data_IF_338058933160
#
_entry.id   IF_338058933160
#
_cell.length_a   1.000
_cell.length_b   1.000
_cell.length_c   1.000
_cell.angle_alpha   90.00
_cell.angle_beta   90.00
_cell.angle_gamma   90.00
#
_symmetry.space_group_name_H-M   'P 1'
#
loop_
_entity.id
_entity.type
_entity.pdbx_description
1 polymer ?
#
# COMPACT_ATOMS: atom_id res chain seq x y z
N UNK A 1 -24.30 -4.58 -12.30
CA UNK A 1 -22.76 -6.04 -11.90
C UNK A 1 -22.83 -6.82 -13.12
N UNK A 2 -22.78 -7.04 -14.01
CA UNK A 2 -22.79 -8.33 -14.81
C UNK A 2 -21.49 -8.89 -15.89
N UNK A 3 -20.26 -8.44 -14.96
CA UNK A 3 -18.92 -9.36 -15.05
C UNK A 3 -19.43 -10.37 -16.00
N UNK A 4 -19.44 -10.96 -16.89
CA UNK A 4 -18.86 -12.37 -17.25
C UNK A 4 -17.34 -12.91 -16.98
N UNK A 5 -17.54 -12.88 -15.47
CA UNK A 5 -16.31 -13.75 -14.86
C UNK A 5 -16.56 -15.26 -15.49
N UNK A 6 -16.20 -15.77 -16.71
CA UNK A 6 -16.27 -17.53 -16.77
C UNK A 6 -15.50 -18.33 -15.43
N UNK A 7 -16.17 -19.24 -15.51
CA UNK A 7 -15.51 -20.30 -14.37
C UNK A 7 -14.45 -21.34 -14.75
N UNK A 8 -14.96 -21.77 -16.38
CA UNK A 8 -14.41 -22.42 -16.69
C UNK A 8 -12.68 -22.01 -17.12
N UNK A 9 -11.92 -22.01 -16.43
CA UNK A 9 -10.43 -22.15 -16.30
C UNK A 9 -9.89 -22.83 -16.46
N UNK A 10 -9.17 -23.21 -17.77
CA UNK A 10 -8.06 -24.44 -17.13
C UNK A 10 -6.98 -23.72 -16.77
N UNK A 11 -6.82 -24.68 -15.11
CA UNK A 11 -5.65 -24.24 -14.52
C UNK A 11 -4.60 -25.32 -14.51
N UNK A 12 -4.18 -26.07 -15.38
CA UNK A 12 -2.91 -26.74 -15.58
C UNK A 12 -1.47 -26.44 -15.49
N UNK A 13 -1.42 -25.50 -15.84
CA UNK A 13 -0.03 -24.94 -15.89
C UNK A 13 0.21 -23.83 -14.93
N UNK A 14 1.39 -23.45 -14.65
CA UNK A 14 1.52 -22.35 -14.07
C UNK A 14 1.08 -21.29 -14.51
N UNK A 15 1.95 -21.13 -15.79
CA UNK A 15 1.34 -20.08 -16.87
C UNK A 15 -0.28 -19.29 -17.10
N UNK A 16 -1.10 -20.32 -16.57
CA UNK A 16 -2.73 -20.36 -16.76
C UNK A 16 -2.70 -19.66 -15.59
N UNK A 17 -2.36 -20.10 -14.58
CA UNK A 17 -2.32 -19.08 -12.78
C UNK A 17 -2.13 -17.94 -13.51
N UNK A 18 -1.29 -17.54 -13.64
CA UNK A 18 -0.62 -16.37 -14.11
C UNK A 18 -1.50 -15.07 -15.15
N UNK A 19 -2.06 -15.81 -16.03
CA UNK A 19 -2.86 -15.39 -17.13
C UNK A 19 -4.41 -15.27 -16.07
N UNK A 20 -4.71 -16.09 -16.29
CA UNK A 20 -6.04 -16.24 -15.00
C UNK A 20 -5.71 -14.71 -13.94
N UNK A 21 -4.69 -14.79 -13.57
CA UNK A 21 -5.03 -13.75 -12.42
C UNK A 21 -4.73 -12.58 -12.95
N UNK A 22 -4.16 -12.30 -13.95
CA UNK A 22 -3.99 -10.99 -15.00
C UNK A 22 -5.21 -10.88 -15.49
N UNK A 23 -5.66 -11.32 -16.24
CA UNK A 23 -7.08 -11.19 -16.49
C UNK A 23 -8.28 -10.83 -15.37
N UNK A 24 -8.19 -11.69 -14.27
CA UNK A 24 -8.75 -10.97 -12.98
C UNK A 24 -8.71 -10.08 -12.81
N UNK A 25 -7.45 -9.72 -12.36
CA UNK A 25 -7.00 -7.91 -12.16
C UNK A 25 -7.11 -7.24 -13.07
N UNK A 26 -7.27 -7.31 -14.50
CA UNK A 26 -7.72 -6.51 -15.43
C UNK A 26 -8.73 -5.64 -15.86
N UNK A 27 -10.09 -6.95 -15.15
CA UNK A 27 -11.32 -6.99 -15.22
C UNK A 27 -11.98 -6.25 -14.11
N UNK A 28 -11.19 -6.35 -12.63
CA UNK A 28 -11.57 -5.17 -11.43
C UNK A 28 -10.89 -4.19 -12.22
N UNK A 29 -10.05 -3.80 -12.41
CA UNK A 29 -9.50 -1.93 -12.48
C UNK A 29 -10.16 -1.51 -13.64
N UNK A 30 -10.93 -2.85 -14.98
CA UNK A 30 -11.79 -2.08 -15.75
C UNK A 30 -13.17 -1.82 -15.57
N UNK A 31 -13.48 -2.82 -14.91
CA UNK A 31 -14.72 -2.10 -13.66
C UNK A 31 -14.42 -1.19 -12.79
N UNK A 32 -13.48 -1.18 -11.94
CA UNK A 32 -13.16 -0.12 -11.17
C UNK A 32 -13.01 1.10 -11.90
N UNK A 33 -12.45 1.71 -12.94
CA UNK A 33 -12.92 2.91 -14.30
C UNK A 33 -13.46 2.82 -14.84
N UNK A 34 -14.78 2.13 -15.09
CA UNK A 34 -16.03 2.64 -15.44
C UNK A 34 -16.88 2.78 -14.29
N UNK A 35 -16.72 2.20 -12.93
CA UNK A 35 -17.83 2.46 -11.84
C UNK A 35 -17.65 3.94 -10.97
N UNK A 36 -16.19 3.65 -10.73
CA UNK A 36 -15.56 5.27 -10.14
C UNK A 36 -16.30 5.73 -10.99
N UNK A 37 -17.60 6.84 -10.71
CA UNK A 37 -17.33 8.27 -10.91
C UNK A 37 -16.28 8.85 -10.41
N UNK A 38 -15.41 8.94 -11.20
CA UNK A 38 -14.63 10.75 -11.09
C UNK A 38 -15.46 11.28 -9.94
N UNK A 39 -14.48 11.48 -9.09
CA UNK A 39 -15.42 12.34 -8.16
C UNK A 39 -15.14 13.80 -9.22
N UNK A 40 -15.95 14.22 -9.63
CA UNK A 40 -16.17 15.41 -10.32
C UNK A 40 -16.09 16.57 -9.27
N UNK A 41 -14.83 16.70 -8.67
CA UNK A 41 -14.27 17.41 -7.47
C UNK A 41 -16.31 18.05 -7.25
N UNK A 42 -16.77 17.51 -6.39
CA UNK A 42 -17.84 17.86 -6.12
C UNK A 42 -18.02 19.29 -5.42
N UNK A 43 -18.01 20.23 -6.85
CA UNK A 43 -17.41 21.57 -6.74
C UNK A 43 -18.17 22.12 -5.22
N UNK A 44 -17.05 22.07 -4.91
CA UNK A 44 -16.90 23.24 -3.39
C UNK A 44 -16.71 24.86 -4.30
N UNK A 45 -16.40 24.63 -5.38
CA UNK A 45 -16.51 25.49 -6.53
C UNK A 45 -17.33 26.35 -6.33
N UNK A 46 -19.00 25.53 -6.33
CA UNK A 46 -20.73 26.11 -6.76
C UNK A 46 -20.90 26.86 -5.58
N UNK A 47 -20.50 26.44 -4.28
CA UNK A 47 -20.71 26.98 -2.98
C UNK A 47 -19.87 28.27 -3.19
N UNK A 48 -18.59 28.60 -4.19
CA UNK A 48 -17.57 29.44 -3.48
C UNK A 48 -18.15 30.89 -4.82
N UNK A 49 -18.90 30.79 -5.58
CA UNK A 49 -19.58 31.89 -6.61
C UNK A 49 -21.14 32.41 -6.45
N UNK A 50 -20.83 33.22 -5.52
CA UNK A 50 -22.00 34.31 -5.45
C UNK A 50 -22.36 34.85 -6.92
N UNK A 51 -23.49 35.01 -6.73
CA UNK A 51 -24.24 35.87 -8.46
C UNK A 51 -23.38 36.95 -8.60
N UNK A 52 -22.89 37.76 -7.55
CA UNK A 52 -22.17 39.04 -7.53
C UNK A 52 -20.54 38.80 -7.87
N UNK A 53 -19.66 37.86 -7.65
CA UNK A 53 -18.65 37.07 -8.00
C UNK A 53 -18.82 36.71 -9.22
N UNK A 54 -20.03 35.89 -9.85
CA UNK A 54 -20.69 35.45 -11.33
C UNK A 54 -20.59 37.12 -12.33
N UNK A 55 -21.05 38.06 -11.34
CA UNK A 55 -21.09 39.19 -12.52
C UNK A 55 -20.00 39.62 -12.64
N UNK A 56 -19.21 40.20 -11.49
CA UNK A 56 -17.58 40.82 -11.78
C UNK A 56 -16.70 40.14 -12.50
N UNK A 57 -16.89 38.41 -12.34
CA UNK A 57 -16.11 37.84 -13.50
C UNK A 57 -16.44 38.11 -15.04
N UNK A 58 -17.75 38.04 -15.04
CA UNK A 58 -18.28 38.59 -16.61
C UNK A 58 -18.04 40.12 -16.73
N UNK A 59 -17.94 41.04 -16.07
CA UNK A 59 -17.77 42.64 -15.86
C UNK A 59 -16.42 42.73 -16.26
N UNK A 60 -15.41 41.39 -15.90
CA UNK A 60 -13.57 41.90 -16.03
C UNK A 60 -13.73 40.97 -17.32
N UNK A 61 -14.11 39.97 -17.85
CA UNK A 61 -14.36 39.25 -18.88
C UNK A 61 -14.44 40.39 -20.01
N UNK A 62 -15.50 40.86 -20.22
CA UNK A 62 -15.89 42.12 -20.92
C UNK A 62 -15.10 43.13 -20.76
N UNK A 63 -14.38 43.78 -19.85
CA UNK A 63 -13.33 44.61 -20.08
C UNK A 63 -11.95 44.65 -20.33
N UNK A 64 -11.94 43.06 -20.21
CA UNK A 64 -10.25 42.55 -21.08
C UNK A 64 -10.68 42.73 -22.79
N UNK A 65 -11.62 42.06 -23.16
CA UNK A 65 -11.82 42.26 -24.27
C UNK A 65 -12.24 43.71 -25.29
N UNK A 66 -12.77 44.50 -24.40
CA UNK A 66 -12.32 45.89 -24.84
C UNK A 66 -11.11 46.26 -24.92
N UNK A 67 -10.46 46.11 -23.82
CA UNK A 67 -9.04 46.67 -23.69
C UNK A 67 -8.53 46.03 -24.86
N UNK A 68 -8.42 44.30 -25.21
CA UNK A 68 -7.75 44.12 -26.44
C UNK A 68 -7.91 43.96 -27.63
N UNK A 69 -9.06 45.28 -28.15
CA UNK A 69 -9.25 45.61 -29.29
C UNK A 69 -9.02 46.28 -29.23
N UNK A 70 -9.12 47.69 -28.14
CA UNK A 70 -8.77 49.29 -28.11
C UNK A 70 -7.55 49.59 -27.86
N UNK A 71 -6.65 48.44 -27.15
CA UNK A 71 -5.35 49.12 -26.44
C UNK A 71 -5.28 50.50 -25.74
N UNK A 72 -6.57 51.28 -25.25
CA UNK A 72 -6.46 52.58 -24.57
C UNK A 72 -6.63 52.32 -23.20
N UNK A 73 -5.35 52.94 -22.70
CA UNK A 73 -4.91 53.28 -21.37
C UNK A 73 -6.53 53.26 -20.28
N UNK A 74 -7.18 54.19 -20.77
CA UNK A 74 -8.70 53.96 -20.18
C UNK A 74 -9.11 52.70 -19.86
N UNK A 75 -9.41 51.92 -20.95
CA UNK A 75 -9.63 50.17 -20.92
C UNK A 75 -8.83 49.58 -19.87
N UNK A 76 -7.58 49.62 -20.42
CA UNK A 76 -6.59 48.82 -18.75
C UNK A 76 -7.23 49.48 -17.74
N UNK A 77 -7.09 50.62 -17.15
CA UNK A 77 -7.36 51.12 -15.71
C UNK A 77 -8.54 50.31 -15.56
N UNK A 78 -9.74 49.95 -16.23
CA UNK A 78 -11.28 49.77 -16.15
C UNK A 78 -11.13 48.50 -15.94
N UNK A 79 -10.30 47.75 -16.54
CA UNK A 79 -9.98 46.20 -16.19
C UNK A 79 -9.08 45.53 -15.47
N UNK A 80 -8.45 46.62 -15.22
CA UNK A 80 -7.19 46.45 -13.53
C UNK A 80 -8.01 46.83 -12.47
N UNK A 81 -8.95 47.71 -13.08
CA UNK A 81 -9.91 47.97 -11.55
C UNK A 81 -10.73 46.65 -11.11
N UNK A 82 -11.91 46.24 -12.16
CA UNK A 82 -12.74 44.76 -12.12
C UNK A 82 -11.79 44.05 -11.63
N UNK A 83 -10.11 43.69 -12.29
CA UNK A 83 -9.59 42.41 -11.50
C UNK A 83 -9.05 42.23 -9.99
N UNK A 84 -8.67 43.80 -9.42
CA UNK A 84 -8.62 44.46 -8.29
C UNK A 84 -10.04 44.18 -7.39
N UNK A 85 -11.16 44.77 -8.04
CA UNK A 85 -12.55 44.20 -7.49
C UNK A 85 -12.83 42.91 -7.38
N UNK A 86 -12.52 41.94 -7.87
CA UNK A 86 -13.00 40.39 -7.99
C UNK A 86 -11.85 40.00 -7.31
N UNK A 87 -10.74 40.69 -7.12
CA UNK A 87 -9.55 39.86 -6.34
C UNK A 87 -9.83 40.13 -4.24
N UNK A 88 -10.67 41.36 -4.49
CA UNK A 88 -11.12 41.99 -3.29
C UNK A 88 -12.06 41.03 -2.42
N UNK A 89 -13.31 41.08 -3.23
CA UNK A 89 -14.56 40.19 -3.29
C UNK A 89 -13.76 38.87 -3.10
N UNK A 90 -13.40 38.16 -4.15
CA UNK A 90 -12.88 36.64 -3.59
C UNK A 90 -12.40 36.66 -2.41
N UNK A 91 -11.48 37.19 -1.80
CA UNK A 91 -11.23 37.58 -0.51
C UNK A 91 -12.04 37.59 0.40
N UNK A 92 -12.30 38.51 0.78
CA UNK A 92 -13.91 38.98 1.53
C UNK A 92 -14.97 37.53 1.35
N UNK A 93 -15.30 36.74 0.65
CA UNK A 93 -16.24 36.25 0.56
C UNK A 93 -15.41 34.39 0.62
N UNK A 94 -14.10 33.91 0.99
CA UNK A 94 -13.45 32.96 0.74
C UNK A 94 -13.35 33.35 2.98
N UNK A 95 -12.84 34.15 2.84
CA UNK A 95 -13.02 35.14 4.63
C UNK A 95 -14.38 34.51 5.38
N UNK A 96 -15.54 34.76 5.01
CA UNK A 96 -16.62 34.60 5.35
C UNK A 96 -17.08 33.28 5.65
N UNK A 97 -16.93 32.49 4.47
CA UNK A 97 -17.26 30.82 4.66
C UNK A 97 -16.08 30.48 5.43
N UNK A 98 -14.94 30.73 5.40
CA UNK A 98 -14.02 29.98 6.71
C UNK A 98 -14.45 30.52 8.29
N UNK A 99 -14.61 31.49 8.17
CA UNK A 99 -15.45 32.19 9.90
C UNK A 99 -16.84 31.45 9.53
N UNK A 100 -17.54 31.15 8.46
CA UNK A 100 -19.23 30.51 8.94
C UNK A 100 -18.81 29.46 9.50
N UNK A 101 -17.56 28.24 8.68
CA UNK A 101 -17.04 26.98 8.77
C UNK A 101 -16.67 26.56 10.19
N UNK A 102 -15.74 28.01 10.89
CA UNK A 102 -15.36 27.66 11.95
C UNK A 102 -16.30 27.85 13.03
N UNK A 103 -17.46 28.71 12.52
CA UNK A 103 -18.78 29.03 14.00
C UNK A 103 -19.33 27.58 13.82
N UNK A 104 -19.33 26.66 12.69
CA UNK A 104 -20.42 25.64 12.91
C UNK A 104 -19.74 24.60 13.39
N UNK A 105 -18.45 24.70 13.77
CA UNK A 105 -17.60 23.78 14.50
C UNK A 105 -18.03 23.46 15.76
N UNK A 106 -18.38 22.49 16.12
CA UNK A 106 -18.90 21.58 17.77
C UNK A 106 -17.89 21.13 18.31
N UNK A 107 -17.58 21.23 19.84
CA UNK A 107 -16.82 20.29 20.37
C UNK A 107 -17.62 18.86 20.51
N UNK A 108 -18.75 18.49 20.88
CA UNK A 108 -19.61 17.09 20.42
C UNK A 108 -19.51 16.54 19.57
N UNK A 109 -19.58 17.12 18.28
CA UNK A 109 -19.04 16.04 16.95
C UNK A 109 -17.91 15.69 16.82
N UNK A 110 -16.75 16.21 17.60
CA UNK A 110 -15.15 16.13 17.41
C UNK A 110 -14.64 16.41 15.70
N UNK A 111 -15.60 17.64 15.75
CA UNK A 111 -15.52 18.44 14.73
C UNK A 111 -14.55 19.53 14.97
N UNK A 112 -14.27 20.25 15.78
CA UNK A 112 -13.50 21.38 16.51
C UNK A 112 -12.12 20.34 16.49
N UNK A 113 -11.80 19.42 16.83
CA UNK A 113 -10.95 18.64 17.33
C UNK A 113 -10.03 18.26 15.99
N UNK A 114 -10.69 17.77 15.19
CA UNK A 114 -10.34 17.48 14.05
C UNK A 114 -9.53 18.50 12.81
N UNK A 115 -9.98 19.83 13.15
CA UNK A 115 -10.08 20.92 12.62
C UNK A 115 -8.32 21.44 12.98
N UNK A 116 -8.79 21.73 14.71
CA UNK A 116 -7.06 22.16 15.23
C UNK A 116 -6.11 21.07 15.09
N UNK A 117 -6.12 19.70 15.32
CA UNK A 117 -5.31 18.98 14.97
C UNK A 117 -4.99 18.87 13.30
N UNK A 118 -5.83 19.24 12.60
CA UNK A 118 -5.11 19.74 11.28
C UNK A 118 -4.53 20.93 10.99
N UNK A 119 -4.75 21.95 11.80
CA UNK A 119 -4.21 23.17 11.86
C UNK A 119 -2.99 23.24 12.18
N UNK A 120 -2.77 22.08 12.79
CA UNK A 120 -1.55 22.02 13.78
C UNK A 120 -0.58 21.23 13.62
N UNK A 121 -0.96 20.88 12.07
CA UNK A 121 -0.12 19.88 11.42
C UNK A 121 0.97 19.90 10.81
N UNK A 122 1.71 20.31 11.04
CA UNK A 122 3.01 20.48 10.39
C UNK A 122 3.30 19.72 9.20
N UNK A 123 3.29 20.18 7.61
CA UNK A 123 3.34 19.16 6.89
C UNK A 123 5.06 19.06 6.50
N UNK A 124 5.78 17.97 6.66
CA UNK A 124 7.33 17.75 6.78
C UNK A 124 7.30 17.04 5.39
N UNK A 125 7.84 18.14 4.28
CA UNK A 125 8.49 17.78 2.76
C UNK A 125 9.47 17.09 3.20
N UNK A 126 10.00 16.02 2.46
CA UNK A 126 11.44 15.08 2.15
C UNK A 126 12.35 16.23 1.98
N UNK A 127 13.77 16.71 2.95
CA UNK A 127 14.23 17.67 2.16
C UNK A 127 15.15 16.70 1.51
N UNK A 128 16.18 17.72 0.40
CA UNK A 128 17.23 16.66 -0.64
C UNK A 128 17.56 15.56 0.41
N UNK A 129 18.03 14.83 -0.31
CA UNK A 129 18.80 13.51 0.12
C UNK A 129 20.59 13.79 -0.20
N UNK A 130 21.13 13.52 0.59
CA UNK A 130 22.79 13.49 0.63
C UNK A 130 22.88 12.23 -0.06
N UNK A 131 24.15 12.65 -1.26
CA UNK A 131 24.69 11.34 -1.81
C UNK A 131 25.94 11.44 -0.89
N UNK A 132 26.69 9.84 -1.11
CA UNK A 132 28.00 9.78 -0.50
C UNK A 132 29.08 10.49 -1.23
N UNK A 133 28.52 10.86 -2.42
CA UNK A 133 29.51 12.13 -3.21
C UNK A 133 29.37 13.88 -2.96
N UNK A 134 28.72 13.93 -1.70
CA UNK A 134 28.25 15.17 -1.24
C UNK A 134 27.41 16.05 -2.28
N UNK A 135 26.65 15.29 -3.19
CA UNK A 135 25.92 15.88 -4.38
C UNK A 135 24.40 15.41 -3.13
N UNK A 136 23.47 16.92 -4.19
CA UNK A 136 22.12 16.19 -3.51
C UNK A 136 21.01 15.81 -4.43
N UNK A 137 20.50 15.12 -4.31
CA UNK A 137 18.90 14.45 -4.04
C UNK A 137 17.82 15.72 -3.95
N UNK A 138 17.32 16.38 -5.29
CA UNK A 138 16.45 17.07 -5.34
C UNK A 138 14.91 16.75 -5.55
N UNK A 139 15.39 16.03 -6.90
CA UNK A 139 13.89 15.43 -7.79
C UNK A 139 13.17 14.72 -7.08
N UNK A 140 12.06 13.85 -6.87
CA UNK A 140 11.49 13.12 -6.38
C UNK A 140 11.78 11.36 -7.50
N UNK A 141 12.25 11.98 -8.53
CA UNK A 141 13.11 10.51 -9.14
C UNK A 141 14.42 10.64 -8.59
N UNK A 142 14.92 10.99 -8.52
CA UNK A 142 16.78 11.13 -7.96
C UNK A 142 15.94 10.82 -6.35
N UNK A 143 15.58 10.85 -5.63
CA UNK A 143 15.55 10.36 -4.23
C UNK A 143 15.25 9.07 -4.34
N UNK A 144 14.52 8.72 -5.30
CA UNK A 144 13.83 7.38 -4.84
C UNK A 144 14.97 6.60 -5.92
N UNK A 145 15.63 6.69 -6.59
CA UNK A 145 16.82 5.90 -7.20
C UNK A 145 17.77 5.69 -6.27
N UNK A 146 17.94 7.15 -5.36
CA UNK A 146 19.15 7.30 -4.14
C UNK A 146 18.72 6.35 -3.08
N UNK A 147 17.14 6.26 -2.99
CA UNK A 147 16.77 5.39 -1.83
C UNK A 147 16.62 3.91 -2.20
N UNK A 148 16.80 3.90 -3.85
CA UNK A 148 16.65 2.27 -4.06
C UNK A 148 17.88 1.77 -4.36
N UNK A 149 18.99 2.73 -4.51
CA UNK A 149 20.58 1.98 -4.45
C UNK A 149 20.66 1.61 -3.20
N UNK A 150 20.73 2.79 -2.03
CA UNK A 150 20.98 2.73 -0.63
C UNK A 150 20.18 1.14 0.07
N UNK A 151 19.11 0.83 -0.66
CA UNK A 151 18.17 -0.09 0.01
C UNK A 151 18.52 -1.70 -0.89
N UNK A 152 19.74 -1.89 -2.02
CA UNK A 152 19.91 -2.73 -2.94
C UNK A 152 21.43 -3.37 -2.29
N UNK A 153 21.88 -2.15 -1.66
CA UNK A 153 23.08 -2.49 -1.17
C UNK A 153 23.22 -3.12 0.27
N UNK A 154 22.14 -2.65 1.22
CA UNK A 154 21.72 -2.86 2.59
C UNK A 154 21.12 -4.21 2.57
N UNK A 155 20.15 -4.87 1.32
CA UNK A 155 19.65 -5.76 1.44
C UNK A 155 20.50 -6.79 1.37
N UNK A 156 21.63 -6.80 1.07
CA UNK A 156 22.43 -8.01 0.25
C UNK A 156 22.86 -9.11 1.03
N UNK A 157 22.45 -10.35 1.14
CA UNK A 157 22.45 -11.67 1.66
C UNK A 157 24.39 -11.35 2.31
N UNK A 158 24.12 -11.58 3.88
CA UNK A 158 25.45 -11.40 4.83
C UNK A 158 26.32 -12.60 4.06
N UNK A 159 27.69 -12.30 3.88
CA UNK A 159 28.88 -13.49 3.54
C UNK A 159 28.81 -14.06 4.77
N UNK A 160 28.25 -15.08 5.08
CA UNK A 160 28.40 -15.96 6.09
C UNK A 160 29.53 -16.70 5.37
N UNK A 161 30.55 -17.51 5.69
CA UNK A 161 31.35 -18.33 5.64
C UNK A 161 31.03 -19.67 6.98
N UNK A 162 29.94 -20.69 6.08
CA UNK A 162 29.18 -21.28 6.87
C UNK A 162 30.42 -22.52 7.26
N UNK A 163 31.17 -23.22 7.99
CA UNK A 163 31.63 -24.32 8.11
C UNK A 163 31.42 -25.50 7.03
N UNK A 164 32.40 -26.07 6.40
CA UNK A 164 32.40 -26.83 5.26
C UNK A 164 31.07 -27.83 5.54
N UNK A 165 31.37 -28.87 6.94
CA UNK A 165 30.72 -29.72 7.56
C UNK A 165 29.41 -29.23 7.31
N UNK A 166 29.22 -28.27 8.11
CA UNK A 166 27.50 -27.91 7.83
C UNK A 166 26.93 -27.77 6.47
N UNK A 167 27.60 -27.49 5.56
CA UNK A 167 26.96 -27.19 4.39
C UNK A 167 26.92 -28.56 3.64
N UNK A 168 27.68 -29.50 4.23
CA UNK A 168 27.18 -30.62 3.15
C UNK A 168 26.08 -31.47 4.17
N UNK A 169 25.91 -31.13 5.73
CA UNK A 169 24.67 -31.68 6.43
C UNK A 169 23.66 -30.48 5.77
N UNK A 170 23.77 -29.82 5.22
CA UNK A 170 22.41 -28.80 4.63
C UNK A 170 22.38 -29.57 3.60
N UNK A 171 23.01 -29.70 2.26
CA UNK A 171 22.88 -29.79 1.17
C UNK A 171 21.92 -31.74 1.11
N UNK A 172 23.04 -32.26 2.19
CA UNK A 172 22.34 -33.93 1.92
C UNK A 172 20.99 -33.73 2.60
N UNK A 173 20.60 -32.95 3.23
CA UNK A 173 18.98 -32.68 3.57
C UNK A 173 17.93 -32.13 2.78
N UNK A 174 18.52 -31.26 2.10
CA UNK A 174 17.53 -30.59 0.82
C UNK A 174 17.60 -31.52 -0.26
N UNK A 175 18.66 -32.06 -0.70
CA UNK A 175 18.76 -33.23 -1.68
C UNK A 175 18.00 -35.05 -0.92
N UNK A 176 17.71 -35.03 0.13
CA UNK A 176 17.22 -36.48 0.58
C UNK A 176 15.74 -36.35 0.27
N UNK A 177 15.13 -37.02 -0.30
CA UNK A 177 13.66 -37.32 -0.99
C UNK A 177 12.31 -36.94 0.33
N UNK A 178 11.84 -36.12 -0.29
CA UNK A 178 10.78 -35.52 0.92
C UNK A 178 9.90 -36.60 1.66
N UNK A 179 9.69 -37.02 2.87
CA UNK A 179 8.81 -37.45 3.59
C UNK A 179 7.50 -37.27 2.85
N UNK A 180 6.45 -38.86 2.43
CA UNK A 180 5.26 -39.08 1.70
C UNK A 180 4.40 -37.69 2.77
N UNK A 181 4.34 -37.05 2.13
CA UNK A 181 3.03 -36.11 2.79
C UNK A 181 1.34 -36.38 2.10
N UNK A 182 0.43 -35.88 3.14
CA UNK A 182 -0.95 -35.57 2.26
C UNK A 182 -0.46 -34.30 1.79
N UNK A 183 -1.60 -33.68 0.41
CA UNK A 183 -1.58 -32.98 0.15
C UNK A 183 -1.91 -31.71 0.71
N UNK A 184 -1.86 -30.35 0.51
CA UNK A 184 -2.64 -29.77 1.63
C UNK A 184 -3.87 -29.51 1.36
N UNK A 185 -4.71 -29.87 2.81
CA UNK A 185 -6.20 -29.50 2.56
C UNK A 185 -6.93 -28.75 1.57
N UNK A 186 -7.88 -28.79 0.17
CA UNK A 186 -8.08 -27.87 -0.41
C UNK A 186 -8.83 -26.45 0.65
N UNK A 187 -9.23 -25.57 -0.38
CA UNK A 187 -9.78 -23.97 0.20
C UNK A 187 -11.31 -24.23 -0.01
N UNK A 188 -12.18 -23.88 0.98
CA UNK A 188 -13.10 -23.19 0.67
C UNK A 188 -13.34 -21.85 0.45
N UNK A 189 -14.55 -21.62 -0.52
CA UNK A 189 -14.71 -20.65 -0.76
C UNK A 189 -15.59 -19.56 0.66
N UNK A 190 -16.42 -20.18 1.59
CA UNK A 190 -16.21 -19.80 2.76
C UNK A 190 -15.16 -19.44 3.51
N UNK A 191 -14.10 -20.27 3.70
CA UNK A 191 -13.17 -19.74 4.30
C UNK A 191 -12.25 -18.52 3.28
N UNK A 192 -12.11 -18.00 1.85
CA UNK A 192 -11.59 -16.84 1.33
C UNK A 192 -12.84 -16.26 1.61
N UNK A 193 -14.06 -16.47 1.68
CA UNK A 193 -14.85 -15.17 1.94
C UNK A 193 -14.40 -14.72 3.72
N UNK A 194 -14.53 -16.05 4.85
CA UNK A 194 -13.77 -15.07 5.86
C UNK A 194 -12.59 -14.31 6.42
N UNK A 195 -11.62 -14.53 5.03
CA UNK A 195 -10.32 -13.90 4.98
C UNK A 195 -10.70 -12.60 4.49
N UNK A 196 -11.69 -12.04 3.57
CA UNK A 196 -11.90 -11.34 2.78
C UNK A 196 -12.89 -10.32 3.82
N UNK A 197 -13.66 -10.96 4.55
CA UNK A 197 -14.54 -9.94 5.74
C UNK A 197 -13.61 -9.45 7.03
N UNK A 198 -12.02 -10.29 6.83
CA UNK A 198 -11.58 -9.76 8.01
C UNK A 198 -10.67 -8.79 7.75
N UNK A 199 -10.36 -7.87 6.69
CA UNK A 199 -9.64 -7.48 5.84
C UNK A 199 -10.09 -5.76 6.66
N UNK A 200 -8.96 -5.09 6.71
CA UNK A 200 -9.22 -3.59 7.27
C UNK A 200 -9.65 -2.88 6.20
N UNK A 201 -10.63 -1.97 5.79
CA UNK A 201 -10.50 -0.72 4.57
C UNK A 201 -9.64 0.00 4.73
N UNK A 202 -9.04 0.95 5.46
CA UNK A 202 -7.88 1.72 5.55
C UNK A 202 -6.73 1.14 4.92
N UNK A 203 -6.10 -0.01 4.31
CA UNK A 203 -4.79 -0.34 3.68
C UNK A 203 -4.41 0.08 2.37
N UNK A 204 -3.86 0.59 2.02
CA UNK A 204 -3.20 1.12 0.89
C UNK A 204 -2.99 -0.14 -0.17
N UNK A 205 -3.38 -0.18 -1.46
CA UNK A 205 -3.07 -1.25 -2.43
C UNK A 205 -1.82 -1.47 -2.69
N UNK A 206 -1.70 -2.73 -3.78
CA UNK A 206 -0.22 -3.15 -3.90
C UNK A 206 -0.09 -2.72 -5.12
N UNK A 207 1.02 -2.43 -6.32
CA UNK A 207 1.43 -2.15 -7.49
C UNK A 207 -0.37 -2.66 -8.40
N UNK A 208 -0.67 -3.21 -8.21
CA UNK A 208 -2.48 -3.00 -8.74
C UNK A 208 -3.59 -2.55 -8.00
N UNK A 209 -2.96 -1.55 -7.64
CA UNK A 209 -4.29 -0.64 -7.34
C UNK A 209 -5.72 -0.92 -6.79
N UNK A 210 -5.52 -2.66 -6.14
CA UNK A 210 -6.58 -2.81 -5.63
C UNK A 210 -6.73 -2.89 -4.50
N UNK A 211 -7.74 -2.18 -3.74
CA UNK A 211 -7.87 -1.39 -2.11
C UNK A 211 -8.74 -2.73 -1.79
N UNK A 212 -8.47 -2.75 -0.40
CA UNK A 212 -9.22 -4.09 0.57
C UNK A 212 -10.67 -3.75 0.22
N UNK A 213 -11.63 -2.21 0.36
CA UNK A 213 -12.49 -1.80 0.17
C UNK A 213 -12.96 -2.97 -0.85
N UNK A 214 -12.54 -2.51 -2.74
CA UNK A 214 -12.94 -3.48 -3.83
C UNK A 214 -13.01 -4.63 -3.33
N UNK A 215 -12.24 -5.22 -2.77
CA UNK A 215 -12.13 -6.76 -2.19
C UNK A 215 -13.43 -7.19 -1.87
N UNK A 216 -13.34 -6.40 -0.67
CA UNK A 216 -14.75 -6.74 -0.07
C UNK A 216 -16.21 -6.89 -1.15
N UNK A 217 -16.03 -5.78 -1.95
CA UNK A 217 -17.10 -5.74 -2.78
C UNK A 217 -17.53 -6.55 -3.68
N UNK A 218 -16.60 -7.51 -4.30
CA UNK A 218 -16.66 -8.52 -5.41
C UNK A 218 -17.68 -9.24 -4.90
N UNK A 219 -18.14 -9.75 -6.01
CA UNK A 219 -19.13 -10.72 -6.56
C UNK A 219 -19.12 -12.19 -5.62
N UNK A 220 -20.05 -12.80 -5.45
CA UNK A 220 -19.79 -13.60 -4.34
C UNK A 220 -19.24 -14.73 -5.73
N UNK A 221 -19.23 -14.44 -7.49
CA UNK A 221 -18.82 -15.82 -8.21
C UNK A 221 -16.99 -14.84 -8.11
N UNK A 222 -16.53 -14.16 -8.37
CA UNK A 222 -15.29 -14.08 -8.14
C UNK A 222 -14.19 -14.58 -6.55
N UNK A 223 -15.37 -14.60 -5.63
CA UNK A 223 -14.78 -15.04 -4.90
C UNK A 223 -15.10 -17.06 -4.65
N UNK A 224 -16.07 -17.48 -5.76
CA UNK A 224 -15.31 -19.01 -6.09
C UNK A 224 -14.46 -18.78 -6.98
N UNK A 225 -14.18 -18.19 -8.25
CA UNK A 225 -13.11 -17.58 -8.86
C UNK A 225 -11.63 -17.98 -8.48
N UNK A 226 -12.02 -16.89 -6.96
CA UNK A 226 -10.11 -16.93 -6.74
C UNK A 226 -10.28 -18.21 -5.69
N UNK A 227 -11.24 -18.98 -5.46
CA UNK A 227 -10.79 -20.49 -4.63
C UNK A 227 -10.40 -21.27 -5.53
N UNK A 228 -10.89 -21.39 -6.37
CA UNK A 228 -10.26 -21.96 -7.92
C UNK A 228 -8.68 -22.11 -8.02
N UNK A 229 -8.79 -20.51 -8.36
CA UNK A 229 -7.29 -20.31 -8.76
C UNK A 229 -6.43 -20.68 -7.17
N UNK A 230 -6.62 -20.51 -6.14
CA UNK A 230 -6.34 -20.94 -4.87
C UNK A 230 -5.85 -22.25 -4.84
N UNK A 231 -6.55 -23.01 -5.04
CA UNK A 231 -6.78 -24.58 -5.03
C UNK A 231 -5.91 -24.94 -6.15
N UNK A 232 -5.52 -24.59 -7.35
CA UNK A 232 -4.42 -24.75 -8.63
C UNK A 232 -3.33 -24.46 -7.65
N UNK A 233 -3.17 -23.10 -7.57
CA UNK A 233 -1.54 -22.98 -6.73
C UNK A 233 -1.36 -23.74 -5.75
N UNK A 234 -1.92 -24.29 -4.62
CA UNK A 234 -1.75 -25.30 -3.86
C UNK A 234 -1.36 -26.34 -4.72
N UNK A 235 -2.35 -27.12 -5.97
CA UNK A 235 -2.12 -28.35 -6.58
C UNK A 235 -0.47 -28.23 -7.36
N UNK A 236 -0.47 -27.21 -7.75
CA UNK A 236 0.39 -26.76 -8.56
C UNK A 236 2.51 -26.40 -7.85
N UNK A 237 1.96 -26.24 -6.33
CA UNK A 237 3.07 -25.58 -5.67
C UNK A 237 3.25 -24.24 -6.17
N UNK A 238 2.90 -23.41 -6.61
CA UNK A 238 3.52 -22.36 -7.89
C UNK A 238 2.46 -21.32 -7.00
N UNK A 239 3.83 -20.15 -7.00
CA UNK A 239 3.35 -18.59 -6.27
C UNK A 239 3.36 -17.84 -7.65
N UNK A 240 2.06 -16.69 -7.81
CA UNK A 240 2.25 -16.31 -9.25
C UNK A 240 3.52 -15.19 -8.85
N UNK A 241 4.21 -14.63 -9.94
CA UNK A 241 5.02 -13.99 -10.23
C UNK A 241 4.76 -12.27 -9.95
N UNK A 242 3.19 -11.68 -10.62
CA UNK A 242 2.84 -10.59 -10.04
C UNK A 242 2.44 -10.30 -8.71
N UNK A 243 2.17 -11.51 -7.72
CA UNK A 243 2.33 -11.40 -6.58
C UNK A 243 3.39 -11.12 -5.72
N UNK A 244 5.18 -11.53 -6.28
CA UNK A 244 5.82 -11.97 -5.63
C UNK A 244 6.53 -10.05 -5.84
N UNK A 245 6.08 -9.56 -6.85
CA UNK A 245 6.50 -8.17 -7.01
C UNK A 245 5.98 -6.97 -5.80
N UNK A 246 6.29 -6.08 -5.58
CA UNK A 246 6.19 -4.86 -4.45
C UNK A 246 6.37 -3.68 -4.22
N UNK A 247 5.72 -2.65 -4.30
CA UNK A 247 5.46 -1.24 -4.47
C UNK A 247 6.05 -0.79 -3.15
N UNK A 248 7.28 -0.38 -3.18
CA UNK A 248 8.58 0.11 -1.27
C UNK A 248 8.00 1.96 -1.89
N UNK A 249 7.50 1.91 -0.32
CA UNK A 249 7.47 3.11 0.33
C UNK A 249 8.14 3.25 1.41
N UNK A 250 8.89 4.56 1.09
CA UNK A 250 9.99 4.70 2.35
C UNK A 250 9.35 5.59 3.57
N UNK A 251 9.68 5.35 4.79
CA UNK A 251 9.21 6.10 5.32
C UNK A 251 10.45 6.27 6.55
N UNK A 252 10.35 7.83 6.81
CA UNK A 252 11.32 8.46 8.01
C UNK A 252 11.07 7.65 9.31
N UNK A 253 12.21 7.09 9.58
CA UNK A 253 12.41 6.71 11.43
C UNK A 253 11.86 8.14 11.76
N UNK A 254 11.38 7.84 13.31
CA UNK A 254 10.73 9.05 14.15
C UNK A 254 12.45 8.98 14.88
N UNK A 255 12.71 10.31 14.56
CA UNK A 255 13.33 11.37 15.35
C UNK A 255 15.17 11.10 15.01
N UNK A 256 14.82 10.70 13.71
CA UNK A 256 16.47 10.37 12.51
C UNK A 256 16.18 11.80 11.88
N UNK A 257 17.44 11.72 10.97
CA UNK A 257 17.74 12.74 10.47
C UNK A 257 16.90 12.59 9.10
N UNK A 258 16.44 13.61 8.41
CA UNK A 258 15.11 13.43 7.36
C UNK A 258 16.33 13.47 5.81
N UNK A 259 17.22 13.82 5.71
CA UNK A 259 18.37 14.38 4.90
C UNK A 259 19.21 13.29 4.10
N UNK A 260 18.76 12.20 4.97
CA UNK A 260 20.23 10.68 5.25
C UNK A 260 19.04 9.48 4.80
N UNK A 261 19.86 8.91 3.72
CA UNK A 261 19.19 7.38 3.33
C UNK A 261 18.81 6.60 4.50
N UNK A 262 19.26 6.48 5.52
CA UNK A 262 19.58 5.58 6.32
C UNK A 262 18.46 5.61 7.04
N UNK A 263 17.95 6.85 7.40
CA UNK A 263 17.10 7.83 8.10
C UNK A 263 15.52 7.20 7.41
N UNK A 264 15.23 6.27 6.65
CA UNK A 264 14.32 5.79 5.79
C UNK A 264 14.14 4.56 6.08
N UNK A 265 13.12 3.82 6.56
CA UNK A 265 12.38 2.42 6.69
C UNK A 265 12.01 2.23 5.41
N UNK A 266 11.65 0.93 4.64
CA UNK A 266 11.14 0.67 3.37
C UNK A 266 9.82 -0.13 4.00
N UNK A 267 8.63 -0.15 3.51
CA UNK A 267 7.71 -0.66 3.65
C UNK A 267 6.83 -0.91 2.64
N UNK A 268 7.03 -2.46 1.99
CA UNK A 268 6.66 -2.94 0.97
C UNK A 268 4.90 -3.43 0.82
N UNK A 269 4.19 -2.57 -0.53
CA UNK A 269 2.70 -3.27 -0.34
C UNK A 269 2.81 -3.68 -1.28
N UNK A 270 2.12 -5.44 -1.23
CA UNK A 270 2.36 -6.34 -1.99
C UNK A 270 0.57 -6.22 -2.15
N UNK A 271 0.17 -6.83 -3.31
CA UNK A 271 -1.25 -6.89 -3.93
C UNK A 271 -2.20 -7.42 -2.76
N UNK A 272 -3.26 -7.12 -2.72
CA UNK A 272 -4.10 -7.84 -1.85
C UNK A 272 -4.39 -9.28 -1.98
N UNK A 273 -4.37 -9.86 -3.39
CA UNK A 273 -4.66 -11.31 -3.17
C UNK A 273 -3.46 -12.27 -3.02
N UNK A 274 -2.75 -11.97 -3.26
CA UNK A 274 -1.19 -12.34 -2.76
C UNK A 274 -1.40 -12.88 -1.36
N UNK A 275 -1.63 -11.30 -0.70
CA UNK A 275 -1.99 -11.29 0.59
C UNK A 275 -3.04 -12.25 1.04
N UNK A 276 -4.23 -12.53 0.57
CA UNK A 276 -5.65 -13.43 1.31
C UNK A 276 -4.52 -14.72 0.90
N UNK A 277 -3.65 -15.41 0.40
CA UNK A 277 -3.15 -16.66 -0.14
C UNK A 277 -2.45 -16.49 1.33
N UNK A 278 -1.11 -15.64 1.13
CA UNK A 278 -0.54 -16.10 2.33
C UNK A 278 -0.72 -16.25 3.62
N UNK A 279 -2.44 -15.79 3.80
CA UNK A 279 -2.89 -16.13 5.26
C UNK A 279 -3.90 -17.59 5.17
N UNK A 280 -4.08 -18.17 4.12
CA UNK A 280 -4.29 -19.45 4.16
C UNK A 280 -3.25 -20.35 4.18
N UNK A 281 -2.08 -20.15 3.62
CA UNK A 281 -0.70 -20.87 3.58
C UNK A 281 -0.40 -20.62 5.31
N UNK A 282 -0.82 -19.93 5.95
CA UNK A 282 -0.09 -19.43 6.53
C UNK A 282 -1.15 -20.88 8.07
N UNK A 283 -2.08 -20.35 7.73
CA UNK A 283 -2.90 -21.15 8.94
C UNK A 283 -2.75 -22.89 8.31
N UNK A 284 -2.04 -23.25 7.76
CA UNK A 284 -2.06 -24.51 7.48
C UNK A 284 -0.61 -24.72 7.72
N UNK A 285 0.17 -24.06 7.37
CA UNK A 285 1.77 -23.97 8.34
C UNK A 285 1.65 -24.19 9.68
N UNK A 286 0.74 -22.70 10.29
CA UNK A 286 0.97 -22.83 12.08
C UNK A 286 0.43 -24.04 12.68
N UNK A 287 -0.64 -24.92 11.89
CA UNK A 287 -1.21 -25.88 12.21
C UNK A 287 -0.31 -27.06 12.26
N UNK A 288 0.86 -27.12 11.27
CA UNK A 288 1.24 -28.26 10.99
C UNK A 288 2.64 -28.04 11.90
N UNK A 289 3.06 -26.90 12.25
CA UNK A 289 4.31 -26.55 13.32
C UNK A 289 3.79 -26.54 14.82
N UNK A 290 2.23 -26.22 15.17
CA UNK A 290 2.08 -26.70 16.31
C UNK A 290 2.08 -28.46 16.77
N UNK A 291 1.46 -28.56 15.61
CA UNK A 291 1.29 -30.46 15.79
C UNK A 291 2.52 -31.01 15.98
N UNK A 292 3.64 -30.45 15.47
CA UNK A 292 4.90 -31.02 15.19
C UNK A 292 5.91 -30.45 16.48
N UNK A 293 5.13 -29.46 17.18
CA UNK A 293 6.23 -28.70 18.55
C UNK A 293 7.50 -28.28 18.08
N UNK A 294 7.50 -27.86 16.60
CA UNK A 294 8.29 -26.97 15.94
C UNK A 294 8.87 -25.66 16.30
N UNK A 295 8.18 -25.33 17.31
CA UNK A 295 7.95 -23.77 17.81
C UNK A 295 8.57 -23.85 19.29
N UNK A 296 9.74 -23.18 19.43
CA UNK A 296 10.32 -23.10 20.83
C UNK A 296 9.69 -22.34 21.75
N UNK A 297 9.63 -22.97 23.32
CA UNK A 297 8.54 -21.97 24.07
C UNK A 297 9.47 -20.66 24.29
N UNK A 298 10.86 -20.19 24.11
CA UNK A 298 11.21 -18.89 24.32
C UNK A 298 10.86 -18.34 22.48
N UNK A 299 10.27 -18.24 22.31
CA UNK A 299 9.65 -18.06 20.76
C UNK A 299 8.89 -17.03 20.75
N UNK A 300 8.58 -15.96 21.03
CA UNK A 300 7.67 -15.27 21.60
C UNK A 300 7.10 -14.38 20.53
N UNK A 301 8.00 -13.79 19.59
CA UNK A 301 7.36 -13.21 18.33
C UNK A 301 6.87 -13.24 17.43
N UNK A 302 5.66 -13.34 17.23
CA UNK A 302 4.80 -13.27 15.79
C UNK A 302 3.94 -14.53 16.13
N UNK A 303 4.12 -15.21 17.55
CA UNK A 303 3.07 -16.40 17.99
C UNK A 303 1.98 -15.75 18.40
N UNK A 304 0.75 -16.33 17.87
CA UNK A 304 -0.56 -16.26 18.42
C UNK A 304 -0.49 -16.24 19.92
N UNK A 305 -1.50 -15.64 20.66
CA UNK A 305 -1.27 -15.34 22.17
C UNK A 305 -0.14 -15.02 23.16
N UNK A 306 0.67 -14.66 22.64
CA UNK A 306 2.32 -14.28 23.05
C UNK A 306 2.73 -12.69 22.47
N UNK A 307 3.15 -12.46 23.31
CA UNK A 307 3.87 -10.53 23.57
C UNK A 307 5.01 -10.47 23.28
N UNK A 308 5.44 -9.05 23.37
CA UNK A 308 6.88 -8.85 23.62
C UNK A 308 7.27 -8.22 25.02
N UNK A 309 5.85 -8.58 25.92
CA UNK A 309 6.47 -8.25 27.37
C UNK A 309 5.80 -9.24 27.65
N UNK A 310 5.84 -10.68 27.48
CA UNK A 310 5.63 -11.81 28.34
C UNK A 310 7.09 -12.21 29.12
N UNK A 311 7.46 -11.60 30.81
CA UNK A 311 8.08 -12.24 30.89
C UNK A 311 9.05 -13.37 30.44
N UNK A 312 10.25 -13.34 30.56
CA UNK A 312 11.55 -14.60 30.43
C UNK A 312 11.26 -15.26 32.21
N UNK A 313 11.00 -16.64 32.27
CA UNK A 313 10.95 -16.98 33.34
C UNK A 313 12.92 -16.74 33.55
N UNK A 314 13.05 -16.48 35.52
CA UNK A 314 14.32 -16.29 35.57
C UNK A 314 15.13 -17.32 35.13
N UNK A 315 16.36 -16.74 34.39
CA UNK A 315 17.42 -17.22 34.03
C UNK A 315 18.65 -18.33 34.78
N UNK A 316 18.59 -19.40 34.94
CA UNK A 316 19.94 -20.00 34.90
C UNK A 316 20.72 -20.61 33.33
N UNK A 317 21.95 -20.01 33.41
CA UNK A 317 22.08 -20.55 32.56
C UNK A 317 22.76 -19.64 31.58
N UNK A 318 24.39 -19.20 30.96
CA UNK A 318 24.74 -18.69 29.69
C UNK A 318 24.88 -18.94 28.32
N UNK A 319 23.80 -18.36 28.12
CA UNK A 319 24.11 -18.79 26.83
C UNK A 319 23.49 -17.41 25.39
N UNK A 320 24.26 -17.18 24.87
CA UNK A 320 24.44 -16.08 23.59
C UNK A 320 22.57 -15.53 23.11
N UNK A 321 22.70 -14.23 23.27
CA UNK A 321 21.69 -14.42 22.35
C UNK A 321 22.25 -13.74 20.69
N UNK A 322 21.41 -14.80 19.75
CA UNK A 322 21.38 -14.09 18.60
C UNK A 322 20.18 -13.72 18.24
N UNK A 323 20.06 -12.33 17.70
CA UNK A 323 18.43 -12.03 17.42
C UNK A 323 18.80 -11.80 15.80
N UNK A 324 18.64 -13.16 15.21
CA UNK A 324 18.63 -13.28 14.15
C UNK A 324 17.08 -13.04 13.43
N UNK A 325 17.26 -12.43 11.96
CA UNK A 325 16.49 -11.59 11.35
C UNK A 325 15.15 -11.85 11.17
N UNK A 326 13.39 -11.25 11.78
CA UNK A 326 12.39 -11.09 11.58
C UNK A 326 12.10 -11.26 9.60
N UNK A 327 11.92 -12.07 8.95
CA UNK A 327 11.23 -12.25 8.00
C UNK A 327 11.31 -13.75 7.25
N UNK A 328 11.85 -14.79 7.88
CA UNK A 328 12.08 -16.29 7.22
C UNK A 328 10.87 -17.00 7.42
N UNK A 329 10.29 -17.09 7.48
CA UNK A 329 8.97 -18.27 7.25
C UNK A 329 8.44 -17.89 5.98
N UNK A 330 8.22 -16.48 5.72
CA UNK A 330 7.24 -16.83 4.12
C UNK A 330 8.33 -16.20 2.88
N UNK A 331 9.70 -16.09 3.24
CA UNK A 331 10.49 -15.79 2.21
C UNK A 331 11.50 -17.18 1.40
N UNK A 332 11.09 -18.27 2.79
CA UNK A 332 12.28 -19.29 2.41
C UNK A 332 11.05 -20.57 0.99
N UNK A 333 9.65 -20.04 1.35
CA UNK A 333 9.36 -20.64 -0.32
C UNK A 333 9.08 -19.80 -1.45
N UNK A 334 9.45 -18.60 -1.50
CA UNK A 334 9.80 -17.96 -2.76
C UNK A 334 11.13 -18.29 -3.63
N UNK A 335 12.28 -18.66 -2.37
CA UNK A 335 13.13 -19.26 -3.43
C UNK A 335 13.43 -20.49 -3.94
N UNK A 336 12.13 -21.14 -3.83
CA UNK A 336 12.05 -22.95 -4.03
C UNK A 336 11.13 -22.90 -5.80
N UNK A 337 10.29 -22.17 -5.52
CA UNK A 337 9.49 -21.81 -6.78
C UNK A 337 10.43 -20.70 -8.08
N UNK A 338 12.00 -20.27 -7.69
CA UNK A 338 12.76 -19.57 -8.54
C UNK A 338 13.67 -20.72 -9.24
N UNK A 339 13.68 -22.04 -8.91
CA UNK A 339 14.88 -22.90 -8.74
C UNK A 339 13.98 -24.43 -9.37
N UNK A 340 13.08 -24.43 -9.80
CA UNK A 340 12.38 -25.38 -10.64
C UNK A 340 11.82 -24.48 -11.22
#
# INVERSE_FOLDING_TARGET
MTTSSSLNIKLKNPTDIDTAINTLTNNIQDTLRISSTIAANQNNFRSLITPEISELISQKRRARNIWQQTYYPIDKQRYNYLSNKLKSTLKKHKNQLYTSHIQSLSPSNGSLWKKTKSLLKHKSTIPPLHYQNNNLAITDQEKSDLLANHLANILKPHNISPDATHMIQVDQFITSPLPMALPASPTSPGEVLSIVKKLKNSKSPGHDNINNKTVKNLPPKTIILLTYIFNAMFRLSYFPDTWKSALIITILKPGKQPDIPESYRPISLLPTFGKIFEKLLLKRLVTIALKQNALTSFQFGFRAKHATFTPTPPRSGPHCYIARNKKILLRALSRRCSSL
#
